data_IF_894154759556
#
_entry.id   IF_894154759556
#
_cell.length_a   1.000
_cell.length_b   1.000
_cell.length_c   1.000
_cell.angle_alpha   90.00
_cell.angle_beta   90.00
_cell.angle_gamma   90.00
#
_symmetry.space_group_name_H-M   'P 1'
#
loop_
_entity.id
_entity.type
_entity.pdbx_description
1 polymer ?
#
# COMPACT_ATOMS: atom_id res chain seq x y z
N UNK A 1 -17.72 -2.56 14.14
CA UNK A 1 -17.03 -2.56 12.78
C UNK A 1 -16.13 -1.13 12.93
N UNK A 2 -15.31 -1.25 13.52
CA UNK A 2 -14.48 0.38 13.09
C UNK A 2 -14.42 0.91 11.81
N UNK A 3 -13.99 2.28 11.85
CA UNK A 3 -14.06 2.70 10.52
C UNK A 3 -12.64 2.38 10.34
N UNK A 4 -11.56 1.68 10.75
CA UNK A 4 -10.28 1.29 10.43
C UNK A 4 -11.10 0.14 9.57
N UNK A 5 -11.67 -1.15 10.57
CA UNK A 5 -11.94 -2.24 9.89
C UNK A 5 -12.82 -2.00 8.73
N UNK A 6 -13.89 -1.07 8.31
CA UNK A 6 -14.28 -1.28 7.01
C UNK A 6 -13.44 -0.64 5.78
N UNK A 7 -11.93 0.00 6.06
CA UNK A 7 -10.87 0.00 5.20
C UNK A 7 -10.36 -0.47 4.61
N UNK A 8 -9.74 -1.60 5.85
CA UNK A 8 -9.45 -2.52 6.00
C UNK A 8 -9.40 -3.78 5.16
N UNK A 9 -11.22 -3.92 5.42
CA UNK A 9 -11.90 -4.94 4.59
C UNK A 9 -12.11 -4.63 3.33
N UNK A 10 -11.89 -3.24 2.93
CA UNK A 10 -12.16 -2.82 1.56
C UNK A 10 -11.03 -3.08 0.71
N UNK A 11 -9.49 -2.98 1.56
CA UNK A 11 -8.38 -3.37 0.78
C UNK A 11 -8.24 -4.42 0.63
N UNK A 12 -8.81 -6.04 1.48
CA UNK A 12 -8.83 -6.99 1.60
C UNK A 12 -9.05 -7.62 0.38
N UNK A 13 -10.56 -7.15 0.14
CA UNK A 13 -11.69 -7.63 -0.81
C UNK A 13 -11.16 -6.97 -1.87
N UNK A 14 -10.40 -6.12 -2.30
CA UNK A 14 -10.63 -4.59 -3.59
C UNK A 14 -10.69 -5.65 -5.11
N UNK A 15 -11.77 -4.85 -5.61
CA UNK A 15 -11.73 -5.80 -7.11
C UNK A 15 -11.79 -4.15 -8.01
N UNK A 16 -11.38 -3.79 -9.12
CA UNK A 16 -11.75 -3.41 -9.55
C UNK A 16 -13.29 -2.41 -10.25
N UNK A 17 -13.95 -3.16 -9.75
CA UNK A 17 -15.07 -3.07 -9.44
C UNK A 17 -16.11 -2.17 -7.90
N UNK A 18 -15.03 -2.52 -7.29
CA UNK A 18 -15.10 -1.92 -5.90
C UNK A 18 -14.15 -0.26 -5.40
N UNK A 19 -13.58 0.16 -6.69
CA UNK A 19 -12.34 1.20 -6.52
C UNK A 19 -12.81 2.24 -5.93
N UNK A 20 -14.36 2.23 -7.06
CA UNK A 20 -15.74 3.80 -6.53
C UNK A 20 -15.69 3.71 -5.19
N UNK A 21 -16.04 2.85 -4.32
CA UNK A 21 -16.18 2.88 -2.63
C UNK A 21 -15.17 3.61 -2.37
N UNK A 22 -13.83 4.11 -2.35
CA UNK A 22 -13.14 4.95 -1.74
C UNK A 22 -13.39 6.56 -1.65
N UNK A 23 -14.35 6.73 -1.99
CA UNK A 23 -15.64 8.37 -1.56
C UNK A 23 -15.84 8.09 -0.77
N UNK A 24 -16.34 6.83 0.09
CA UNK A 24 -17.25 6.76 1.02
C UNK A 24 -16.06 6.63 2.17
N UNK A 25 -15.35 6.33 1.97
CA UNK A 25 -13.99 5.76 3.06
C UNK A 25 -12.74 6.90 3.39
N UNK A 26 -12.60 7.92 2.23
CA UNK A 26 -11.54 8.70 2.19
C UNK A 26 -12.02 10.40 2.23
N UNK A 27 -11.50 11.36 2.85
CA UNK A 27 -12.18 12.19 2.84
C UNK A 27 -11.76 12.97 1.36
N UNK A 28 -12.75 13.63 0.45
CA UNK A 28 -12.54 14.24 -0.61
C UNK A 28 -11.02 14.72 -1.16
N UNK A 29 -10.29 15.39 -0.05
CA UNK A 29 -8.90 16.19 -0.28
C UNK A 29 -7.57 15.07 0.64
N UNK A 30 -7.87 13.79 0.29
CA UNK A 30 -7.53 13.55 1.45
C UNK A 30 -6.04 13.11 0.78
N UNK A 31 -4.54 13.17 1.49
CA UNK A 31 -3.25 12.85 1.10
C UNK A 31 -2.90 11.49 1.25
N UNK A 32 -2.81 11.06 0.04
CA UNK A 32 -2.05 9.68 -0.27
C UNK A 32 -0.40 9.57 -0.23
N UNK A 33 0.20 8.77 0.19
CA UNK A 33 1.75 8.83 -0.08
C UNK A 33 2.41 7.28 0.02
N UNK A 34 2.71 6.80 -1.34
CA UNK A 34 4.02 5.50 -0.93
C UNK A 34 5.03 5.68 -1.68
N UNK A 35 6.13 4.80 -1.72
CA UNK A 35 7.20 5.37 -2.69
C UNK A 35 7.09 5.61 -3.61
N UNK A 36 6.41 5.38 -4.64
CA UNK A 36 6.36 6.12 -5.92
C UNK A 36 5.02 7.21 -6.51
N UNK A 37 4.35 7.64 -5.06
CA UNK A 37 3.29 8.38 -5.36
C UNK A 37 3.41 9.60 -4.18
N UNK A 38 2.94 10.49 -4.12
CA UNK A 38 2.30 11.95 -3.75
C UNK A 38 1.52 12.48 -4.17
N UNK A 39 0.41 12.15 -3.49
CA UNK A 39 -0.80 12.60 -4.35
C UNK A 39 -1.95 13.51 -3.23
N UNK A 40 -3.05 14.42 -3.83
CA UNK A 40 -4.24 14.87 -3.29
C UNK A 40 -5.07 14.83 -3.47
N UNK A 41 -6.51 14.06 -2.96
CA UNK A 41 -7.33 14.03 -3.39
C UNK A 41 -7.96 12.44 -3.44
N UNK A 42 -9.31 12.11 -3.23
CA UNK A 42 -9.74 10.70 -3.49
C UNK A 42 -9.90 10.24 -5.33
N UNK A 43 -9.80 11.70 -6.04
CA UNK A 43 -10.08 10.83 -7.52
C UNK A 43 -8.30 10.36 -7.79
N UNK A 44 -7.65 10.66 -7.35
CA UNK A 44 -6.61 10.07 -7.62
C UNK A 44 -5.58 9.04 -6.98
N UNK A 45 -6.30 8.95 -5.54
CA UNK A 45 -6.01 7.55 -4.85
C UNK A 45 -6.84 6.29 -6.07
N UNK A 46 -8.73 6.56 -6.74
CA UNK A 46 -8.99 5.55 -7.37
C UNK A 46 -8.04 5.91 -8.95
N UNK A 47 -6.97 6.48 -9.28
CA UNK A 47 -6.39 6.44 -10.36
C UNK A 47 -5.13 5.74 -10.13
N UNK A 48 -4.64 5.48 -8.45
CA UNK A 48 -3.33 4.84 -8.55
C UNK A 48 -4.01 2.91 -8.24
N UNK A 49 -5.50 3.11 -7.86
CA UNK A 49 -5.96 1.74 -7.59
C UNK A 49 -6.22 0.87 -8.94
N UNK A 50 -6.84 1.95 -9.45
CA UNK A 50 -7.21 1.20 -11.29
C UNK A 50 -5.92 1.22 -11.98
N UNK A 51 -4.68 1.92 -11.75
CA UNK A 51 -3.53 2.00 -12.55
C UNK A 51 -2.78 0.27 -11.87
N UNK A 52 -3.01 -0.14 -10.94
CA UNK A 52 -2.50 -1.56 -9.92
C UNK A 52 -3.20 -2.22 -10.81
N UNK A 53 -4.74 -2.24 -10.77
CA UNK A 53 -4.95 -3.70 -11.72
C UNK A 53 -4.76 -3.92 -13.05
N UNK A 54 -4.64 -2.44 -13.69
CA UNK A 54 -4.09 -2.47 -14.85
C UNK A 54 -2.44 -2.97 -15.30
N UNK A 55 -1.93 -2.74 -14.80
CA UNK A 55 -0.37 -3.09 -14.75
C UNK A 55 0.00 -4.27 -13.93
N UNK A 56 -0.76 -5.21 -13.17
CA UNK A 56 -0.60 -6.34 -12.28
C UNK A 56 -1.26 -7.54 -12.56
N UNK A 57 -0.98 -8.43 -12.31
CA UNK A 57 -2.06 -9.64 -12.68
C UNK A 57 -2.53 -10.41 -11.30
N UNK A 58 -3.40 -10.47 -10.81
CA UNK A 58 -4.01 -10.72 -9.07
C UNK A 58 -3.70 -10.28 -8.27
N UNK A 59 -3.53 -8.77 -8.18
CA UNK A 59 -3.69 -8.08 -7.09
C UNK A 59 -3.73 -8.02 -5.44
N UNK A 60 -3.36 -8.16 -4.59
CA UNK A 60 -4.07 -8.26 -3.40
C UNK A 60 -3.39 -8.03 -2.70
N UNK A 61 -4.02 -7.25 -1.35
CA UNK A 61 -3.46 -7.25 -0.04
C UNK A 61 -3.98 -7.98 1.11
N UNK A 62 -2.99 -8.92 2.14
CA UNK A 62 -3.20 -9.60 3.00
C UNK A 62 -2.99 -8.64 4.12
N UNK A 63 -4.26 -8.60 4.80
CA UNK A 63 -3.65 -7.82 6.28
C UNK A 63 -3.30 -8.48 7.34
N UNK A 64 -2.17 -7.61 8.35
CA UNK A 64 -1.92 -8.14 9.29
C UNK A 64 -2.27 -7.59 11.02
N UNK A 65 -1.33 -6.85 11.16
CA UNK A 65 -2.07 -6.18 12.47
C UNK A 65 -1.92 -4.92 12.63
N UNK A 66 -3.14 -4.83 13.44
CA UNK A 66 -3.61 -3.27 13.40
C UNK A 66 -3.59 -2.83 14.81
N UNK A 67 -2.50 -1.13 15.13
CA UNK A 67 -2.79 -0.56 16.22
C UNK A 67 -3.11 0.71 16.06
N UNK A 68 -4.67 1.26 16.93
CA UNK A 68 -5.52 2.00 16.60
C UNK A 68 -4.83 2.97 18.29
N UNK A 69 -5.02 4.55 17.77
CA UNK A 69 -5.18 5.31 18.76
C UNK A 69 -5.39 7.32 18.45
N UNK A 70 -6.27 6.80 18.90
CA UNK A 70 -7.26 8.36 18.68
C UNK A 70 -7.85 8.22 17.28
N UNK A 71 -7.52 9.73 16.89
CA UNK A 71 -8.03 9.41 15.40
C UNK A 71 -6.58 9.08 14.07
N UNK A 72 -5.81 8.13 14.65
CA UNK A 72 -4.78 7.67 14.02
C UNK A 72 -4.61 6.27 13.95
N UNK A 73 -4.44 5.24 13.06
CA UNK A 73 -4.57 3.86 12.97
C UNK A 73 -2.82 3.88 12.20
N UNK A 74 -2.24 2.06 12.85
CA UNK A 74 -1.08 1.41 11.70
C UNK A 74 -1.49 0.24 11.40
N UNK A 75 -1.49 -0.10 10.06
CA UNK A 75 -1.87 -1.59 9.81
C UNK A 75 -0.34 -2.20 9.02
N UNK A 76 -0.02 -3.35 9.17
CA UNK A 76 0.49 -4.17 8.31
C UNK A 76 -0.24 -4.77 7.30
N UNK A 77 0.51 -5.17 6.21
CA UNK A 77 -0.20 -5.40 5.51
C UNK A 77 1.01 -6.52 4.46
N UNK A 78 0.84 -7.42 3.39
CA UNK A 78 1.41 -8.31 2.59
C UNK A 78 1.04 -7.85 1.38
N UNK A 79 1.37 -6.92 0.29
CA UNK A 79 0.89 -7.26 -1.25
C UNK A 79 1.17 -7.73 -2.20
N UNK A 80 0.44 -8.92 -2.72
CA UNK A 80 1.29 -9.58 -3.40
C UNK A 80 0.09 -9.48 -5.30
N UNK A 81 1.00 -9.53 -6.15
CA UNK A 81 0.75 -9.60 -7.30
C UNK A 81 1.53 -10.28 -8.22
N UNK A 82 1.48 -10.38 -9.42
CA UNK A 82 1.90 -11.46 -10.74
C UNK A 82 2.36 -10.09 -11.69
N UNK A 83 3.54 -10.50 -11.87
CA UNK A 83 4.19 -9.24 -12.74
C UNK A 83 4.97 -10.35 -14.08
N UNK A 84 4.45 -10.52 -15.28
CA UNK A 84 5.49 -11.18 -16.03
C UNK A 84 5.45 -12.69 -15.91
N UNK A 85 4.44 -13.37 -15.33
CA UNK A 85 4.50 -14.73 -14.81
C UNK A 85 5.42 -14.83 -13.31
N UNK A 86 5.77 -13.62 -12.78
CA UNK A 86 6.55 -13.95 -11.26
C UNK A 86 5.98 -13.54 -10.29
N UNK A 87 5.52 -14.05 -9.21
CA UNK A 87 4.88 -13.51 -7.95
C UNK A 87 5.67 -13.13 -7.16
N UNK A 88 5.12 -11.56 -6.98
CA UNK A 88 6.00 -10.32 -5.86
C UNK A 88 5.33 -10.55 -4.74
N UNK A 89 5.84 -10.66 -3.37
CA UNK A 89 5.14 -10.10 -2.47
C UNK A 89 6.33 -8.97 -1.58
N UNK A 90 5.27 -8.40 -1.22
CA UNK A 90 5.82 -6.97 -0.42
C UNK A 90 5.09 -6.55 0.98
N UNK A 91 5.81 -6.54 2.05
CA UNK A 91 5.54 -6.47 3.20
C UNK A 91 5.57 -4.96 3.14
N UNK A 92 4.67 -4.14 4.20
CA UNK A 92 4.85 -2.85 4.46
C UNK A 92 3.19 -2.93 5.48
N UNK A 93 3.59 -1.71 5.51
CA UNK A 93 2.76 -0.89 6.95
C UNK A 93 2.07 0.78 6.45
N UNK A 94 1.13 0.92 6.86
CA UNK A 94 0.41 1.88 6.24
C UNK A 94 0.37 2.70 7.77
N UNK A 95 0.40 4.32 7.89
CA UNK A 95 -0.20 5.02 8.33
C UNK A 95 -1.35 5.87 8.20
N UNK A 96 -2.74 5.87 8.88
CA UNK A 96 -3.59 6.44 8.30
C UNK A 96 -3.98 7.53 9.52
N UNK A 97 -4.75 8.40 9.16
CA UNK A 97 -5.12 9.92 10.17
C UNK A 97 -6.67 9.92 9.46
N UNK A 98 -7.44 10.38 10.79
CA UNK A 98 -8.80 10.08 10.17
C UNK A 98 -9.37 11.51 10.73
N UNK A 99 -10.62 11.82 9.90
CA UNK A 99 -11.30 13.29 10.85
C UNK A 99 -12.47 12.74 11.56
N UNK A 100 -12.76 13.46 12.08
CA UNK A 100 -14.67 13.29 13.10
C UNK A 100 -15.37 12.46 12.43
N UNK A 101 -15.53 12.80 11.01
CA UNK A 101 -16.31 11.84 10.45
C UNK A 101 -16.22 10.41 10.11
N UNK A 102 -14.67 10.22 10.10
CA UNK A 102 -14.35 8.55 10.19
C UNK A 102 -13.44 8.31 8.66
N UNK A 103 -13.43 9.59 7.91
CA UNK A 103 -12.49 9.30 6.66
C UNK A 103 -11.43 9.84 6.84
N UNK A 104 -10.73 9.38 6.08
CA UNK A 104 -9.54 9.26 6.27
C UNK A 104 -8.55 10.73 5.43
N UNK A 105 -7.77 11.24 6.28
CA UNK A 105 -7.20 12.54 5.63
C UNK A 105 -5.87 12.31 5.40
N UNK A 106 -5.11 11.09 5.89
CA UNK A 106 -3.75 10.99 5.63
C UNK A 106 -3.59 9.32 5.36
N UNK A 107 -3.20 8.80 4.29
CA UNK A 107 -2.88 7.73 4.02
C UNK A 107 -1.22 7.40 3.81
N UNK A 108 -0.30 7.21 3.81
CA UNK A 108 1.17 6.72 4.04
C UNK A 108 1.13 5.48 4.24
N UNK A 109 1.27 5.01 3.21
CA UNK A 109 2.48 3.55 2.93
C UNK A 109 4.06 3.18 2.97
N UNK A 110 4.71 2.91 4.21
CA UNK A 110 5.88 3.00 4.19
C UNK A 110 6.19 1.21 4.10
N UNK A 111 7.13 1.00 2.94
CA UNK A 111 7.66 0.01 2.57
C UNK A 111 8.87 0.17 2.03
N UNK A 112 9.81 -0.66 1.79
CA UNK A 112 11.62 -0.76 1.52
C UNK A 112 11.19 -0.98 -0.17
N UNK A 113 11.25 0.13 -0.90
CA UNK A 113 11.35 -0.32 -2.29
C UNK A 113 12.22 -1.67 -2.65
N UNK A 114 13.67 -1.33 -2.48
CA UNK A 114 15.03 -1.93 -2.44
C UNK A 114 14.99 -2.94 -1.96
N UNK A 115 14.69 -3.38 -1.46
CA UNK A 115 14.52 -4.71 -0.36
C UNK A 115 13.29 -5.13 -0.86
N UNK A 116 11.81 -5.48 -0.73
CA UNK A 116 10.74 -5.85 -1.02
C UNK A 116 10.29 -5.63 -2.49
N UNK A 117 11.47 -4.92 -3.02
CA UNK A 117 10.68 -5.04 -4.99
C UNK A 117 12.41 -4.98 -5.51
N UNK A 118 13.21 -4.08 -5.58
CA UNK A 118 14.01 -3.59 -6.46
C UNK A 118 15.14 -4.84 -6.46
N UNK A 119 15.43 -5.13 -5.50
CA UNK A 119 16.46 -6.37 -5.56
C UNK A 119 16.36 -7.44 -5.97
N UNK A 120 14.38 -8.10 -6.02
CA UNK A 120 13.93 -9.18 -6.48
C UNK A 120 13.83 -9.22 -7.83
N UNK A 121 13.87 -7.86 -8.67
CA UNK A 121 14.14 -7.52 -10.13
C UNK A 121 15.28 -8.49 -11.27
N UNK A 122 14.86 -8.65 -11.77
CA UNK A 122 16.11 -9.47 -13.14
C UNK A 122 16.61 -8.17 -13.03
N UNK A 123 18.07 -8.58 -13.58
CA UNK A 123 19.21 -7.09 -14.14
C UNK A 123 19.68 -6.06 -12.96
N UNK A 124 18.50 -5.88 -12.67
CA UNK A 124 18.89 -4.07 -11.62
C UNK A 124 19.20 -5.02 -10.29
N UNK A 125 18.18 -6.03 -9.70
CA UNK A 125 18.31 -6.85 -8.34
C UNK A 125 19.77 -6.71 -8.15
N UNK A 126 20.48 -7.29 -8.78
CA UNK A 126 21.97 -7.67 -8.29
C UNK A 126 22.66 -6.46 -7.86
N UNK A 127 22.65 -5.45 -8.39
CA UNK A 127 23.44 -4.13 -8.00
C UNK A 127 22.89 -3.60 -6.67
N UNK A 128 21.74 -3.84 -6.47
CA UNK A 128 20.85 -3.57 -5.14
C UNK A 128 20.87 -4.23 -4.16
N UNK A 129 21.18 -5.56 -4.48
CA UNK A 129 21.42 -6.65 -3.19
C UNK A 129 22.61 -6.10 -2.96
N UNK A 130 23.99 -6.31 -4.13
CA UNK A 130 25.35 -6.06 -3.63
C UNK A 130 25.33 -4.78 -2.32
N UNK A 131 24.38 -3.35 -2.43
CA UNK A 131 24.58 -2.76 -2.33
C UNK A 131 24.28 -2.94 -0.71
N UNK A 132 23.48 -3.84 -0.29
CA UNK A 132 22.81 -4.11 0.53
C UNK A 132 23.42 -5.00 1.73
N UNK A 133 24.26 -5.63 1.27
CA UNK A 133 25.12 -6.63 1.33
C UNK A 133 26.65 -5.56 1.89
N UNK A 134 26.63 -4.59 1.31
CA UNK A 134 28.02 -3.93 1.60
C UNK A 134 27.22 -3.50 3.16
N UNK A 135 26.30 -2.62 3.07
CA UNK A 135 25.90 -1.61 4.45
C UNK A 135 25.19 -2.57 5.57
N UNK A 136 25.35 -3.71 4.99
CA UNK A 136 24.76 -5.33 6.60
C UNK A 136 25.97 -5.02 7.35
N UNK A 137 25.16 -4.91 8.57
CA UNK A 137 26.94 -5.31 9.73
C UNK A 137 26.83 -6.47 9.72
N UNK A 138 26.28 -7.64 9.57
CA UNK A 138 25.80 -9.41 9.92
C UNK A 138 26.01 -9.83 8.11
N UNK A 139 26.45 -9.52 7.28
CA UNK A 139 26.10 -9.93 5.82
C UNK A 139 27.84 -10.98 5.90
#
# INVERSE_FOLDING_TARGET
MTKLDALLDWYATMTPDTIARASQLYAADAHFRDPFNDVRGVAKIETIMRHMFANTEHPHFIIGERIVQGQQAFATWTFVCTLRGRVYEIAGASHFRFNDEGLVTLHRDYWDAAEELLQKLPVIGAPIRWLRRKLSATA
#
